data_IF_795188705130
#
_entry.id   IF_795188705130
#
_cell.length_a   1.000
_cell.length_b   1.000
_cell.length_c   1.000
_cell.angle_alpha   90.00
_cell.angle_beta   90.00
_cell.angle_gamma   90.00
#
_symmetry.space_group_name_H-M   'P 1'
#
loop_
_entity.id
_entity.type
_entity.pdbx_description
1 polymer ?
#
# COMPACT_ATOMS: atom_id res chain seq x y z
N UNK A 1 -20.91 7.56 -6.51
CA UNK A 1 -19.64 6.64 -5.96
C UNK A 1 -20.81 5.59 -5.61
N UNK A 2 -20.43 4.64 -5.88
CA UNK A 2 -21.83 3.23 -5.43
C UNK A 2 -21.72 2.62 -3.83
N UNK A 3 -22.67 3.41 -3.24
CA UNK A 3 -22.81 3.19 -2.35
C UNK A 3 -23.12 1.54 -1.69
N UNK A 4 -23.84 0.94 -3.18
CA UNK A 4 -24.45 -0.95 -1.98
C UNK A 4 -23.71 -1.66 -3.60
N UNK A 5 -23.38 -2.85 -3.57
CA UNK A 5 -22.78 -3.38 -4.55
C UNK A 5 -23.76 -3.41 -5.86
N UNK A 6 -24.88 -3.34 -5.26
CA UNK A 6 -26.30 -3.26 -6.48
C UNK A 6 -25.73 -1.99 -7.50
N UNK A 7 -25.47 -0.89 -6.92
CA UNK A 7 -25.10 0.41 -7.65
C UNK A 7 -23.50 -0.07 -8.28
N UNK A 8 -22.72 -1.18 -8.51
CA UNK A 8 -21.56 -1.13 -9.15
C UNK A 8 -21.89 -1.97 -10.62
N UNK A 9 -21.97 -0.96 -12.07
CA UNK A 9 -21.89 -1.44 -12.92
C UNK A 9 -21.54 -3.22 -13.48
N UNK A 10 -22.10 -3.62 -14.06
CA UNK A 10 -21.95 -5.20 -14.25
C UNK A 10 -20.55 -5.00 -15.25
N UNK A 11 -20.31 -3.92 -15.55
CA UNK A 11 -18.92 -3.94 -16.79
C UNK A 11 -17.47 -3.79 -15.02
N UNK A 12 -18.01 -3.29 -14.16
CA UNK A 12 -16.62 -2.64 -13.31
C UNK A 12 -17.01 -3.86 -12.29
N UNK A 13 -15.56 -4.14 -11.59
CA UNK A 13 -15.07 -4.51 -10.28
C UNK A 13 -15.39 -3.31 -9.67
N UNK A 14 -15.92 -3.83 -8.27
CA UNK A 14 -16.46 -3.34 -6.99
C UNK A 14 -15.13 -2.94 -6.22
N UNK A 15 -14.84 -2.01 -5.73
CA UNK A 15 -13.20 -1.69 -4.68
C UNK A 15 -13.63 -0.74 -3.69
N UNK A 16 -13.00 -1.37 -2.57
CA UNK A 16 -12.89 -0.41 -1.11
C UNK A 16 -14.09 0.30 -1.01
N UNK A 17 -15.11 -0.58 -1.11
CA UNK A 17 -16.43 0.06 -0.14
C UNK A 17 -17.46 -0.96 0.29
N UNK A 18 -18.08 -0.81 1.27
CA UNK A 18 -18.99 -1.74 2.12
C UNK A 18 -19.28 -3.26 0.86
N UNK A 19 -19.37 -4.56 1.18
CA UNK A 19 -19.56 -5.40 -0.13
C UNK A 19 -18.87 -5.43 -1.25
N UNK A 20 -18.39 -4.92 -1.57
CA UNK A 20 -16.98 -4.64 -2.66
C UNK A 20 -16.66 -6.40 -2.77
N UNK A 21 -15.94 -7.00 -4.07
CA UNK A 21 -15.24 -8.33 -3.63
C UNK A 21 -13.67 -8.05 -2.77
N UNK A 22 -13.37 -7.07 -3.57
CA UNK A 22 -12.18 -6.34 -2.80
C UNK A 22 -12.38 -4.87 -1.60
N UNK A 23 -12.34 -5.01 -0.54
CA UNK A 23 -12.38 -4.56 0.84
C UNK A 23 -11.57 -5.11 1.86
N UNK A 24 -12.06 -3.76 2.56
CA UNK A 24 -11.75 -4.47 4.31
C UNK A 24 -12.14 -5.62 4.81
N UNK A 25 -11.18 -6.86 5.35
CA UNK A 25 -11.93 -8.22 5.78
C UNK A 25 -11.16 -8.55 6.80
N UNK A 26 -12.04 -7.99 7.91
CA UNK A 26 -11.77 -8.25 9.24
C UNK A 26 -11.13 -6.76 10.11
N UNK A 27 -9.60 -7.34 10.11
CA UNK A 27 -8.50 -6.20 10.51
C UNK A 27 -7.42 -6.12 9.35
N UNK A 28 -7.64 -6.37 8.42
CA UNK A 28 -7.04 -6.83 6.75
C UNK A 28 -7.81 -5.68 6.09
N UNK A 29 -6.92 -4.46 5.21
CA UNK A 29 -6.89 -3.17 4.60
C UNK A 29 -7.13 -4.13 3.02
N UNK A 30 -7.96 -3.49 2.42
CA UNK A 30 -8.18 -3.58 1.02
C UNK A 30 -6.67 -4.31 0.34
N UNK A 31 -5.87 -3.74 0.55
CA UNK A 31 -4.47 -3.60 -0.39
C UNK A 31 -3.81 -5.46 0.52
N UNK A 32 -3.61 -5.38 2.27
CA UNK A 32 -3.68 -6.65 2.52
C UNK A 32 -4.54 -7.86 1.75
N UNK A 33 -5.53 -7.47 1.44
CA UNK A 33 -6.88 -8.38 1.31
C UNK A 33 -6.14 -8.30 -0.44
N UNK A 34 -5.73 -8.04 -1.10
CA UNK A 34 -5.70 -7.79 -2.92
C UNK A 34 -4.17 -8.66 -2.86
N UNK A 35 -2.98 -8.58 -1.89
CA UNK A 35 -1.70 -9.34 -1.35
C UNK A 35 -2.03 -10.66 -1.66
N UNK A 36 -3.41 -11.22 -0.26
CA UNK A 36 -3.03 -12.18 -0.25
C UNK A 36 -4.15 -13.14 -1.68
N UNK A 37 -4.69 -12.40 -2.10
CA UNK A 37 -5.55 -13.11 -2.93
C UNK A 37 -5.29 -13.44 -4.68
N UNK A 38 -4.12 -12.51 -4.51
CA UNK A 38 -3.32 -12.82 -6.26
C UNK A 38 -2.02 -13.49 -5.49
N UNK A 39 -1.78 -13.87 -3.99
CA UNK A 39 -0.59 -14.41 -3.44
C UNK A 39 0.96 -13.84 -3.96
N UNK A 40 0.76 -12.25 -3.61
CA UNK A 40 1.62 -10.99 -3.78
C UNK A 40 2.79 -11.39 -2.77
N UNK A 41 2.52 -11.90 -1.65
CA UNK A 41 3.39 -12.22 -0.07
C UNK A 41 4.71 -12.59 -0.54
N UNK A 42 5.31 -13.30 -1.35
CA UNK A 42 6.32 -13.59 -1.81
C UNK A 42 7.17 -12.33 -2.40
N UNK A 43 6.70 -11.52 -2.88
CA UNK A 43 7.17 -10.27 -3.90
C UNK A 43 6.92 -8.82 -3.07
N UNK A 44 5.94 -8.83 -2.07
CA UNK A 44 5.85 -7.43 -1.24
C UNK A 44 5.99 -7.43 -0.21
N UNK A 45 7.22 -6.68 -0.05
CA UNK A 45 7.77 -6.24 1.62
C UNK A 45 6.74 -6.06 2.21
N UNK A 46 7.08 -7.10 3.68
CA UNK A 46 6.25 -6.68 4.78
C UNK A 46 6.10 -5.80 5.12
N UNK A 47 7.53 -4.66 5.42
CA UNK A 47 7.51 -3.60 5.40
C UNK A 47 6.97 -2.54 4.91
N UNK A 48 6.62 -2.51 3.56
CA UNK A 48 5.36 -2.09 2.90
C UNK A 48 4.07 -2.21 3.10
N UNK A 49 3.73 -3.51 3.15
CA UNK A 49 2.44 -3.94 3.80
C UNK A 49 2.10 -3.40 5.29
N UNK A 50 2.74 -3.33 6.12
CA UNK A 50 2.62 -2.79 7.31
C UNK A 50 2.50 -0.84 7.06
N UNK A 51 3.85 -0.59 6.60
CA UNK A 51 3.57 1.13 6.09
C UNK A 51 2.10 1.70 5.51
N UNK A 52 1.55 0.50 4.70
CA UNK A 52 -0.06 1.09 3.76
C UNK A 52 -0.98 0.87 4.95
N UNK A 53 -0.71 -0.40 5.33
CA UNK A 53 -2.13 -0.90 6.73
C UNK A 53 -1.92 0.66 7.78
N UNK A 54 -0.77 1.03 7.84
CA UNK A 54 -1.00 1.87 9.13
C UNK A 54 -1.46 3.42 8.19
N UNK A 55 -0.80 3.97 7.06
CA UNK A 55 -2.06 4.90 6.82
C UNK A 55 -3.25 4.98 6.42
N UNK A 56 -3.84 3.66 5.91
CA UNK A 56 -5.14 3.14 5.93
C UNK A 56 -5.99 3.23 7.16
N UNK A 57 -5.81 2.87 8.15
CA UNK A 57 -6.16 2.09 9.42
C UNK A 57 -5.93 2.84 10.91
N UNK A 58 -4.56 3.45 10.07
CA UNK A 58 -3.31 3.62 11.76
C UNK A 58 -2.95 1.78 12.41
N UNK A 59 -2.64 2.31 13.77
CA UNK A 59 -2.42 1.09 14.62
C UNK A 59 -0.68 1.12 14.31
N UNK A 60 0.06 0.58 14.32
CA UNK A 60 1.33 0.66 15.39
C UNK A 60 2.09 1.18 14.17
N UNK A 61 3.02 2.32 14.09
CA UNK A 61 3.46 3.09 13.32
C UNK A 61 4.48 2.56 12.94
N UNK A 62 5.44 2.30 11.39
CA UNK A 62 6.97 2.25 10.73
C UNK A 62 7.37 3.50 10.79
N UNK A 63 8.98 3.83 10.94
CA UNK A 63 9.36 4.60 11.06
C UNK A 63 9.55 5.72 9.87
N UNK A 64 8.48 5.58 8.57
CA UNK A 64 8.96 6.64 7.46
C UNK A 64 7.06 6.69 7.47
N UNK A 65 6.28 5.81 8.29
CA UNK A 65 4.79 6.90 8.23
C UNK A 65 4.40 8.02 8.51
N UNK A 66 4.94 9.01 9.46
CA UNK A 66 4.69 9.76 10.15
C UNK A 66 5.43 10.96 8.67
N UNK A 67 6.39 10.54 7.78
CA UNK A 67 6.72 11.46 6.68
C UNK A 67 6.18 11.19 5.30
N UNK A 68 5.88 10.21 5.06
CA UNK A 68 4.87 9.93 4.33
C UNK A 68 3.95 10.41 4.52
N UNK A 69 2.89 10.31 5.55
CA UNK A 69 1.97 11.09 5.44
C UNK A 69 1.80 12.61 5.71
N UNK A 70 2.99 13.10 5.91
CA UNK A 70 3.37 14.33 5.58
C UNK A 70 2.95 14.87 4.00
N UNK A 71 4.26 14.30 3.54
CA UNK A 71 4.14 14.37 1.97
C UNK A 71 2.77 13.88 1.39
N UNK A 72 2.02 12.75 1.53
CA UNK A 72 0.84 12.78 1.20
C UNK A 72 -0.41 13.43 1.21
N UNK A 73 -0.32 14.35 2.40
CA UNK A 73 -1.29 15.32 2.84
C UNK A 73 -0.83 16.39 2.06
N UNK A 74 0.56 16.71 1.76
CA UNK A 74 1.09 17.85 1.06
C UNK A 74 0.37 18.23 -0.57
N UNK A 75 1.01 16.66 -0.99
CA UNK A 75 0.51 16.54 -2.20
C UNK A 75 -0.94 16.98 -2.64
N UNK A 76 -2.01 16.35 -1.71
CA UNK A 76 -3.56 16.54 -1.84
C UNK A 76 -3.65 17.97 -2.05
N UNK A 77 -3.13 18.75 -0.99
CA UNK A 77 -3.18 20.17 -1.33
C UNK A 77 -2.86 21.10 -2.52
N UNK A 78 -1.39 20.35 -3.02
CA UNK A 78 -1.19 21.35 -4.06
C UNK A 78 -1.73 20.95 -5.34
N UNK A 79 -2.11 19.49 -5.46
CA UNK A 79 -2.48 19.17 -6.56
C UNK A 79 -4.25 18.68 -6.78
N UNK A 80 -4.70 19.35 -7.29
CA UNK A 80 -6.12 19.56 -7.55
C UNK A 80 -6.87 18.46 -8.68
N UNK A 81 -5.66 18.16 -9.45
CA UNK A 81 -5.97 17.51 -10.69
C UNK A 81 -5.59 16.01 -10.16
N UNK A 82 -6.60 15.16 -9.99
CA UNK A 82 -6.54 13.91 -9.28
C UNK A 82 -6.01 12.96 -10.22
N UNK A 83 -5.57 12.45 -11.61
CA UNK A 83 -4.53 12.00 -12.22
C UNK A 83 -3.46 11.93 -11.84
N UNK A 84 -3.19 13.53 -12.04
CA UNK A 84 -1.67 14.23 -11.19
C UNK A 84 -1.54 13.27 -9.85
N UNK A 85 -2.20 13.76 -9.27
CA UNK A 85 -2.11 13.22 -7.59
C UNK A 85 -2.01 11.94 -7.22
N UNK A 86 -2.76 10.69 -8.00
CA UNK A 86 -2.65 9.66 -8.42
C UNK A 86 -0.78 8.96 -8.78
N UNK A 87 -0.95 9.90 -10.04
CA UNK A 87 0.84 9.54 -10.95
C UNK A 87 1.61 9.98 -9.56
N UNK A 88 1.67 10.95 -8.95
CA UNK A 88 2.79 11.27 -7.84
C UNK A 88 2.82 10.38 -6.78
N UNK A 89 1.26 9.96 -6.29
CA UNK A 89 1.57 9.13 -5.25
C UNK A 89 1.64 7.66 -5.81
N UNK A 90 1.22 7.54 -6.79
CA UNK A 90 2.44 6.12 -7.58
C UNK A 90 3.85 6.01 -7.35
N UNK A 91 4.69 7.65 -8.04
CA UNK A 91 5.82 7.62 -7.67
C UNK A 91 6.62 7.22 -6.52
N UNK A 92 5.86 8.17 -5.42
CA UNK A 92 6.45 7.79 -3.93
C UNK A 92 6.24 6.59 -3.49
N UNK A 93 5.07 5.88 -3.82
CA UNK A 93 5.15 4.10 -3.47
C UNK A 93 6.11 3.21 -4.13
N UNK A 94 6.42 3.55 -5.28
CA UNK A 94 7.43 3.03 -6.05
C UNK A 94 8.79 3.14 -5.55
N UNK A 95 9.00 4.39 -5.17
CA UNK A 95 9.98 4.67 -4.46
C UNK A 95 10.33 3.93 -3.14
N UNK A 96 9.44 3.95 -2.49
CA UNK A 96 8.85 2.94 -1.27
C UNK A 96 9.16 1.90 -1.60
N UNK A 97 8.98 0.98 -2.24
CA UNK A 97 8.70 -0.48 -2.51
C UNK A 97 10.27 -0.61 -3.29
N UNK A 98 11.39 0.24 -3.59
CA UNK A 98 12.40 -0.17 -4.10
C UNK A 98 12.98 0.04 -2.86
N UNK A 99 13.04 1.16 -1.85
CA UNK A 99 13.45 1.48 -0.85
C UNK A 99 13.54 -0.21 -0.01
N UNK A 100 12.40 -0.47 0.70
CA UNK A 100 12.10 -1.95 0.85
C UNK A 100 12.64 -2.79 0.53
N UNK A 101 12.96 -3.47 -0.94
CA UNK A 101 13.53 -4.49 -1.72
C UNK A 101 15.21 -4.38 -0.98
N UNK A 102 15.71 -2.91 -1.05
CA UNK A 102 16.84 -2.95 -1.00
C UNK A 102 17.84 -3.24 0.59
N UNK A 103 16.60 -2.76 1.61
CA UNK A 103 16.61 -3.44 2.63
C UNK A 103 16.57 -4.76 2.82
N UNK A 104 16.12 -5.69 2.34
CA UNK A 104 15.81 -7.18 2.21
C UNK A 104 17.18 -7.45 1.64
N UNK A 105 17.63 -7.23 0.78
CA UNK A 105 18.67 -7.80 0.12
C UNK A 105 20.37 -7.37 1.15
N UNK A 106 20.06 -6.21 1.53
CA UNK A 106 21.38 -6.17 2.34
C UNK A 106 21.38 -6.72 3.67
N UNK A 107 20.29 -7.31 4.45
CA UNK A 107 20.13 -8.54 5.55
C UNK A 107 20.72 -9.48 5.13
N UNK A 108 20.61 -10.20 3.54
CA UNK A 108 21.00 -11.15 3.07
C UNK A 108 21.99 -11.28 2.64
N UNK A 109 22.83 -10.06 2.39
CA UNK A 109 24.23 -10.19 1.95
C UNK A 109 25.10 -9.70 3.37
N UNK A 110 25.10 -9.60 4.36
CA UNK A 110 25.41 -9.53 5.31
C UNK A 110 25.63 -10.89 6.57
N UNK A 111 24.82 -11.58 6.35
CA UNK A 111 24.39 -12.64 6.70
C UNK A 111 26.31 -14.29 6.13
N UNK A 112 26.54 -13.87 4.93
CA UNK A 112 27.04 -14.51 4.07
C UNK A 112 28.59 -14.36 4.50
N UNK A 113 29.35 -13.31 4.87
CA UNK A 113 30.22 -12.68 4.95
C UNK A 113 31.24 -13.36 6.35
N UNK A 114 30.45 -13.85 7.14
CA UNK A 114 31.08 -14.56 8.08
C UNK A 114 31.90 -16.25 7.88
N UNK A 115 32.08 -16.60 6.78
CA UNK A 115 32.40 -17.62 6.65
C UNK A 115 33.31 -17.68 5.18
N UNK A 116 35.07 -16.95 5.57
CA UNK A 116 35.65 -17.35 5.16
C UNK A 116 37.35 -16.82 6.09
#
# INVERSE_FOLDING_TARGET
MAAAPEDCPATAVGFDFDGAPFSHVGTLVTFEVLVRRFALDAVIPDSLGRLIHFLDVGGVPTPEAAGVESILAGLRETITDDDQLLAAACSLFDGLLRSCEMRSGNHEQNGRSSAE
#
